data_IF_252174083933
#
_entry.id   IF_252174083933
#
_cell.length_a   1.000
_cell.length_b   1.000
_cell.length_c   1.000
_cell.angle_alpha   90.00
_cell.angle_beta   90.00
_cell.angle_gamma   90.00
#
_symmetry.space_group_name_H-M   'P 1'
#
loop_
_entity.id
_entity.type
_entity.pdbx_description
1 polymer ?
#
# COMPACT_ATOMS: atom_id res chain seq x y z
N UNK A 1 -13.14 -24.38 2.05
CA UNK A 1 -13.00 -23.00 2.76
C UNK A 1 -13.68 -21.97 2.25
N UNK A 2 -14.72 -21.55 2.99
CA UNK A 2 -15.76 -20.60 2.07
C UNK A 2 -14.25 -19.23 2.34
N UNK A 3 -14.38 -18.45 0.99
CA UNK A 3 -13.86 -17.24 0.98
C UNK A 3 -14.54 -16.23 1.63
N UNK A 4 -14.17 -15.61 2.64
CA UNK A 4 -14.95 -14.67 3.71
C UNK A 4 -14.74 -13.50 2.46
N UNK A 5 -16.41 -12.61 2.95
CA UNK A 5 -17.26 -11.65 2.43
C UNK A 5 -16.47 -10.54 2.01
N UNK A 6 -15.69 -10.09 1.01
CA UNK A 6 -14.65 -9.03 0.77
C UNK A 6 -15.58 -8.13 0.80
N UNK A 7 -15.49 -6.59 1.24
CA UNK A 7 -15.74 -5.23 0.85
C UNK A 7 -15.12 -4.48 0.65
N UNK A 8 -15.33 -3.81 0.01
CA UNK A 8 -13.78 -1.93 -0.58
C UNK A 8 -14.87 -1.08 -0.18
N UNK A 9 -13.95 -0.37 0.79
CA UNK A 9 -14.55 1.20 1.00
C UNK A 9 -13.11 1.79 0.63
N UNK A 10 -13.56 3.48 -0.16
CA UNK A 10 -12.83 4.19 -0.64
C UNK A 10 -12.60 5.54 0.08
N UNK A 11 -13.71 5.44 1.23
CA UNK A 11 -13.89 6.49 2.12
C UNK A 11 -12.96 6.49 3.24
N UNK A 12 -11.85 7.42 3.90
CA UNK A 12 -11.03 7.62 4.68
C UNK A 12 -12.06 8.38 6.09
N UNK A 13 -12.09 7.87 7.17
CA UNK A 13 -12.63 8.22 8.45
C UNK A 13 -11.87 8.54 9.29
N UNK A 14 -11.86 9.48 10.62
CA UNK A 14 -10.82 9.40 11.33
C UNK A 14 -11.32 8.72 11.90
N UNK A 15 -11.68 7.37 12.15
CA UNK A 15 -11.46 6.00 12.85
C UNK A 15 -10.39 5.61 11.90
N UNK A 16 -10.10 4.97 10.73
CA UNK A 16 -9.22 4.89 9.94
C UNK A 16 -8.02 4.81 10.36
N UNK A 17 -7.80 5.93 11.30
CA UNK A 17 -6.61 6.25 11.85
C UNK A 17 -6.29 4.99 12.86
N UNK A 18 -6.89 4.67 13.92
CA UNK A 18 -6.66 3.26 14.36
C UNK A 18 -6.58 2.09 13.90
N UNK A 19 -7.41 1.62 12.74
CA UNK A 19 -7.74 1.23 11.73
C UNK A 19 -6.12 0.74 11.57
N UNK A 20 -5.26 1.70 10.77
CA UNK A 20 -4.27 1.62 10.45
C UNK A 20 -3.16 1.29 11.25
N UNK A 21 -3.24 2.48 12.41
CA UNK A 21 -2.10 1.79 13.70
C UNK A 21 -2.00 0.60 13.50
N UNK A 22 -3.42 -0.35 13.95
CA UNK A 22 -3.59 -1.53 13.90
C UNK A 22 -3.32 -2.52 12.97
N UNK A 23 -3.24 -2.24 12.10
CA UNK A 23 -2.88 -3.05 10.75
C UNK A 23 -1.40 -3.06 10.77
N UNK A 24 -0.99 -1.89 11.13
CA UNK A 24 0.50 -1.68 10.44
C UNK A 24 1.18 -2.61 12.05
N UNK A 25 0.90 -1.87 13.04
CA UNK A 25 1.38 -2.61 14.36
C UNK A 25 1.46 -4.30 14.19
N UNK A 26 0.16 -4.63 13.86
CA UNK A 26 -0.29 -6.06 14.03
C UNK A 26 1.06 -7.37 12.61
N UNK A 27 2.04 -6.25 12.06
CA UNK A 27 2.21 -7.31 10.95
C UNK A 27 3.80 -7.35 11.60
N UNK A 28 4.18 -6.38 12.99
CA UNK A 28 5.61 -6.78 13.49
C UNK A 28 6.57 -6.22 11.95
N UNK A 29 6.35 -5.91 11.18
CA UNK A 29 7.31 -5.54 10.05
C UNK A 29 7.68 -4.31 10.07
N UNK A 30 6.98 -2.93 10.26
CA UNK A 30 7.35 -1.69 9.76
C UNK A 30 8.69 -1.23 11.25
N UNK A 31 9.32 -0.57 11.10
CA UNK A 31 10.11 0.09 12.33
C UNK A 31 9.09 0.99 12.95
N UNK A 32 9.11 1.63 14.77
CA UNK A 32 8.44 1.93 15.34
C UNK A 32 8.21 3.75 14.72
N UNK A 33 9.24 4.30 13.61
CA UNK A 33 9.38 5.43 13.11
C UNK A 33 8.24 5.66 11.94
N UNK A 34 7.99 4.62 11.40
CA UNK A 34 7.05 3.94 10.27
C UNK A 34 5.72 4.21 10.30
N UNK A 35 5.41 3.82 11.55
CA UNK A 35 4.10 3.99 11.50
C UNK A 35 3.40 5.35 11.72
N UNK A 36 3.88 5.90 12.50
CA UNK A 36 3.39 7.85 12.18
C UNK A 36 2.95 8.14 11.18
N UNK A 37 4.13 7.59 9.98
CA UNK A 37 4.09 8.42 8.81
C UNK A 37 3.29 7.71 7.85
N UNK A 38 2.39 6.45 8.17
CA UNK A 38 0.76 5.75 7.36
C UNK A 38 0.02 6.47 8.22
N UNK A 39 -0.06 6.58 9.62
CA UNK A 39 -0.78 6.85 10.13
C UNK A 39 -1.26 8.61 9.34
N UNK A 40 0.51 9.68 9.54
CA UNK A 40 -0.11 10.81 9.26
C UNK A 40 -0.84 11.05 7.77
N UNK A 41 -0.53 10.17 6.56
CA UNK A 41 -1.49 10.16 5.54
C UNK A 41 -3.10 9.74 5.87
N UNK A 42 -3.37 8.63 6.58
CA UNK A 42 -4.78 8.10 6.98
C UNK A 42 -5.29 9.72 7.01
N UNK A 43 -4.60 10.05 8.10
CA UNK A 43 -5.14 11.35 9.07
C UNK A 43 -5.33 12.69 7.94
N UNK A 44 -4.83 12.61 7.05
CA UNK A 44 -4.73 14.05 6.21
C UNK A 44 -5.85 13.74 4.90
N UNK A 45 -5.95 12.07 4.88
CA UNK A 45 -7.14 11.96 3.80
C UNK A 45 -8.78 12.17 4.50
N UNK A 46 -8.38 11.61 5.94
CA UNK A 46 -9.98 11.66 6.83
C UNK A 46 -10.31 12.91 6.65
N UNK A 47 -9.39 14.27 6.76
CA UNK A 47 -9.96 15.44 7.00
C UNK A 47 -9.87 16.04 5.73
N UNK A 48 -9.02 15.84 4.49
CA UNK A 48 -8.58 16.84 3.52
C UNK A 48 -9.34 15.95 2.34
N UNK A 49 -10.12 14.85 2.24
CA UNK A 49 -10.27 14.16 1.28
C UNK A 49 -9.70 13.86 0.29
N UNK A 50 -10.15 13.97 -0.79
CA UNK A 50 -9.85 14.11 -2.28
C UNK A 50 -8.35 15.29 -2.60
N UNK A 51 -8.93 16.14 -1.97
CA UNK A 51 -7.69 16.97 -1.66
C UNK A 51 -6.34 16.83 -1.10
N UNK A 52 -6.28 15.78 -0.31
CA UNK A 52 -5.15 15.28 0.24
C UNK A 52 -3.87 15.26 -1.07
N UNK A 53 -4.84 14.66 -2.06
CA UNK A 53 -3.44 13.40 -3.49
C UNK A 53 -3.80 12.54 -2.68
N UNK A 54 -4.18 12.01 -1.79
CA UNK A 54 -3.74 10.34 -1.12
C UNK A 54 -5.53 9.74 -1.22
N UNK A 55 -5.50 8.43 -2.29
CA UNK A 55 -6.51 8.17 -1.90
C UNK A 55 -6.48 6.49 -1.36
N UNK A 56 -7.53 6.17 -1.11
CA UNK A 56 -7.19 5.22 -0.24
C UNK A 56 -8.69 3.94 -0.35
N UNK A 57 -8.33 2.55 -0.26
CA UNK A 57 -9.27 1.44 -0.48
C UNK A 57 -8.69 0.60 1.01
N UNK A 58 -10.04 0.33 1.59
CA UNK A 58 -9.83 -0.53 2.75
C UNK A 58 -10.80 -1.64 1.92
N UNK A 59 -10.40 -2.56 2.97
CA UNK A 59 -10.71 -3.92 2.99
C UNK A 59 -11.55 -4.82 4.13
N UNK A 60 -13.19 -4.49 4.04
CA UNK A 60 -13.63 -4.84 5.14
C UNK A 60 -13.60 -6.35 4.91
N UNK A 61 -14.02 -7.56 6.32
CA UNK A 61 -14.44 -8.52 6.58
C UNK A 61 -15.21 -8.57 7.40
N UNK A 62 -16.66 -9.10 7.31
CA UNK A 62 -17.59 -8.84 8.42
C UNK A 62 -17.57 -7.97 9.22
N UNK A 63 -17.11 -6.43 8.63
CA UNK A 63 -17.24 -5.15 9.08
C UNK A 63 -16.27 -4.66 10.15
N UNK A 64 -15.29 -5.29 9.89
CA UNK A 64 -13.81 -5.10 10.45
C UNK A 64 -12.87 -4.93 8.93
N UNK A 65 -12.27 -3.62 9.15
CA UNK A 65 -11.12 -3.35 8.35
C UNK A 65 -9.64 -3.87 9.12
N UNK A 66 -9.21 -4.52 7.55
CA UNK A 66 -8.59 -5.44 7.77
C UNK A 66 -7.16 -5.59 7.20
N UNK A 67 -7.27 -4.76 5.92
CA UNK A 67 -6.35 -4.02 5.24
C UNK A 67 -6.79 -2.90 4.67
N UNK A 68 -5.47 -2.16 3.60
CA UNK A 68 -5.67 -0.97 2.90
C UNK A 68 -4.72 -0.96 2.24
N UNK A 69 -5.10 -0.20 1.36
CA UNK A 69 -3.67 0.74 0.56
C UNK A 69 -3.96 2.19 0.49
N UNK A 70 -2.98 3.16 0.51
CA UNK A 70 -2.81 4.05 -0.45
C UNK A 70 -1.72 4.66 -1.31
N UNK A 71 -2.58 5.57 -2.68
CA UNK A 71 -1.96 5.49 -3.48
C UNK A 71 -2.18 6.99 -4.02
N UNK A 72 -1.89 7.49 -5.22
CA UNK A 72 -1.39 8.71 -5.90
C UNK A 72 -0.92 8.78 -6.98
N UNK A 73 -1.28 9.91 -7.40
CA UNK A 73 -0.93 10.72 -8.60
C UNK A 73 0.17 11.52 -8.44
N UNK A 74 1.74 11.28 -9.07
CA UNK A 74 2.72 11.86 -9.47
C UNK A 74 3.35 13.31 -9.53
N UNK A 75 3.25 14.07 -8.44
CA UNK A 75 3.20 15.16 -9.47
C UNK A 75 4.26 15.79 -10.60
N UNK A 76 4.31 16.42 -11.42
CA UNK A 76 5.19 16.66 -12.37
C UNK A 76 5.03 15.44 -13.49
N UNK A 77 4.19 14.51 -13.34
CA UNK A 77 3.96 13.58 -14.61
C UNK A 77 2.76 13.19 -14.81
N UNK A 78 2.53 12.90 -16.14
CA UNK A 78 1.12 13.24 -16.75
C UNK A 78 0.28 11.80 -16.47
N UNK A 79 0.68 10.75 -15.76
CA UNK A 79 0.19 9.59 -15.99
C UNK A 79 0.53 8.69 -14.78
N UNK A 80 1.65 9.42 -14.13
CA UNK A 80 2.58 8.73 -13.35
C UNK A 80 1.46 8.37 -11.24
N UNK A 81 1.11 7.16 -10.86
CA UNK A 81 0.88 7.12 -9.96
C UNK A 81 2.11 6.36 -8.74
N UNK A 82 1.96 6.48 -6.91
CA UNK A 82 3.02 5.60 -6.39
C UNK A 82 1.52 5.20 -5.96
N UNK A 83 2.14 3.85 -5.43
CA UNK A 83 1.40 3.02 -4.41
C UNK A 83 2.48 3.42 -3.14
N UNK A 84 1.82 4.35 -1.77
CA UNK A 84 2.30 4.57 -0.88
C UNK A 84 2.22 3.69 -0.01
N UNK A 85 1.38 3.13 0.10
CA UNK A 85 1.47 1.51 1.57
C UNK A 85 0.13 1.14 1.13
N UNK A 86 0.65 -0.59 0.94
CA UNK A 86 -0.15 -1.81 1.49
C UNK A 86 -0.08 -2.94 2.58
N UNK A 87 -1.00 -3.06 3.35
CA UNK A 87 -0.71 -3.83 4.21
C UNK A 87 -1.97 -4.25 4.35
N UNK A 88 -1.85 -5.34 4.72
CA UNK A 88 -2.81 -6.37 5.52
C UNK A 88 -2.64 -7.10 6.76
N UNK A 89 -4.09 -7.02 7.88
CA UNK A 89 -3.08 -7.28 9.06
C UNK A 89 -2.81 -8.62 9.71
N UNK A 90 -1.92 -9.22 10.28
CA UNK A 90 -1.25 -9.85 10.43
C UNK A 90 -1.99 -11.65 10.55
N UNK A 91 -3.59 -11.32 10.95
CA UNK A 91 -4.07 -12.71 11.04
C UNK A 91 -4.46 -12.98 9.80
N UNK A 92 -4.82 -12.12 9.21
CA UNK A 92 -5.24 -12.59 7.68
C UNK A 92 -3.84 -12.54 6.30
N UNK A 93 -2.84 -12.68 6.79
CA UNK A 93 -1.58 -13.19 5.86
C UNK A 93 -1.70 -14.77 5.40
N UNK A 94 -1.27 -14.73 3.68
CA UNK A 94 -1.67 -15.51 3.32
C UNK A 94 -2.84 -16.16 3.11
N UNK A 95 -3.90 -15.73 3.07
CA UNK A 95 -5.01 -15.60 2.72
C UNK A 95 -5.32 -14.92 1.16
N UNK A 96 -4.79 -14.46 0.49
CA UNK A 96 -4.77 -13.72 -0.92
C UNK A 96 -5.73 -12.32 -0.70
N UNK A 97 -6.03 -11.97 0.42
CA UNK A 97 -6.16 -10.44 0.65
C UNK A 97 -5.62 -9.28 -0.11
N UNK A 98 -4.23 -9.83 0.34
CA UNK A 98 -2.58 -8.54 -0.32
C UNK A 98 -3.36 -8.83 -1.84
N UNK A 99 -3.58 -9.90 -2.11
CA UNK A 99 -3.63 -9.77 -4.17
C UNK A 99 -4.99 -9.05 -4.31
N UNK A 100 -5.65 -9.75 -3.72
CA UNK A 100 -7.40 -8.83 -4.26
C UNK A 100 -7.29 -7.37 -4.05
N UNK A 101 -6.08 -6.78 -3.14
CA UNK A 101 -6.31 -5.45 -3.11
C UNK A 101 -5.46 -4.68 -3.99
N UNK A 102 -4.17 -5.04 -4.19
CA UNK A 102 -3.29 -4.63 -5.04
C UNK A 102 -4.42 -4.59 -6.33
N UNK A 103 -4.61 -5.90 -7.25
CA UNK A 103 -5.39 -5.62 -8.34
C UNK A 103 -6.63 -4.60 -8.30
N UNK A 104 -7.35 -4.40 -7.23
CA UNK A 104 -8.54 -3.31 -6.96
C UNK A 104 -7.83 -1.79 -6.98
N UNK A 105 -6.56 -1.73 -6.20
CA UNK A 105 -5.63 -0.41 -6.60
C UNK A 105 -5.22 -0.23 -7.78
N UNK A 106 -4.51 -1.64 -8.59
CA UNK A 106 -4.36 -1.43 -10.04
C UNK A 106 -5.55 -0.82 -10.91
N UNK A 107 -6.85 -1.22 -10.88
CA UNK A 107 -8.21 -0.90 -11.70
C UNK A 107 -8.65 0.28 -11.34
N UNK A 108 -8.65 1.09 -9.81
CA UNK A 108 -8.58 2.34 -9.67
C UNK A 108 -7.97 3.17 -10.09
N UNK A 109 -6.65 3.23 -9.62
CA UNK A 109 -5.43 3.72 -10.66
C UNK A 109 -5.66 3.71 -12.05
N UNK A 110 -6.00 2.89 -12.80
CA UNK A 110 -6.02 2.57 -13.90
C UNK A 110 -7.38 3.91 -14.59
N UNK A 111 -8.55 3.43 -13.95
CA UNK A 111 -9.87 4.10 -14.03
C UNK A 111 -9.48 5.79 -14.02
N UNK A 112 -8.58 6.18 -12.91
CA UNK A 112 -7.94 7.30 -13.06
C UNK A 112 -7.18 8.13 -13.52
N UNK A 113 -6.94 6.97 -14.91
CA UNK A 113 -5.86 8.16 -16.16
C UNK A 113 -4.54 7.11 -15.87
N UNK A 114 -4.33 6.57 -14.89
CA UNK A 114 -2.72 5.78 -14.22
C UNK A 114 -2.59 4.82 -15.51
N UNK A 115 -0.98 5.22 -16.21
CA UNK A 115 -0.33 4.40 -17.06
C UNK A 115 0.09 3.07 -16.59
N UNK A 116 1.09 3.79 -15.40
CA UNK A 116 2.23 2.68 -14.53
C UNK A 116 1.85 3.44 -12.86
N UNK A 117 2.47 1.95 -12.16
CA UNK A 117 2.20 2.52 -10.57
C UNK A 117 3.46 2.38 -9.90
N UNK A 118 4.26 2.78 -9.17
CA UNK A 118 5.70 2.57 -8.70
C UNK A 118 5.20 2.32 -7.60
N UNK A 119 5.51 1.33 -6.64
CA UNK A 119 6.53 0.87 -5.23
C UNK A 119 8.08 0.62 -5.18
N UNK A 120 7.82 1.48 -3.90
CA UNK A 120 9.32 1.60 -3.47
C UNK A 120 9.96 0.45 -1.88
N UNK A 121 10.86 -0.62 -2.14
CA UNK A 121 10.79 -0.96 -0.81
C UNK A 121 12.72 -1.08 -0.51
N UNK A 122 13.01 -1.69 0.62
CA UNK A 122 14.01 -1.77 0.78
C UNK A 122 14.52 -3.37 0.58
N UNK A 123 15.60 -3.60 0.01
CA UNK A 123 17.03 -4.53 -0.12
C UNK A 123 17.06 -5.27 1.19
N UNK A 124 16.75 -5.02 2.21
CA UNK A 124 16.78 -6.16 3.56
C UNK A 124 16.34 -7.27 3.40
N UNK A 125 16.84 -8.33 3.72
CA UNK A 125 16.37 -9.56 3.89
C UNK A 125 14.89 -10.19 4.37
N UNK A 126 14.52 -9.15 5.22
CA UNK A 126 13.37 -8.63 5.63
C UNK A 126 11.88 -8.25 4.76
N UNK A 127 12.44 -7.81 4.47
CA UNK A 127 11.40 -7.18 3.26
C UNK A 127 11.60 -7.98 2.27
N UNK A 128 12.13 -9.34 1.80
CA UNK A 128 12.29 -10.25 0.67
C UNK A 128 10.99 -10.69 0.07
N UNK A 129 9.94 -10.45 1.01
CA UNK A 129 8.06 -11.36 0.98
C UNK A 129 7.62 -10.23 -0.12
N UNK A 130 7.83 -9.04 0.46
CA UNK A 130 7.27 -7.71 -0.01
C UNK A 130 7.96 -7.77 -1.59
N UNK A 131 8.69 -7.73 -1.70
CA UNK A 131 9.74 -7.51 -2.63
C UNK A 131 9.18 -9.12 -3.64
N UNK A 132 8.94 -10.15 -3.29
CA UNK A 132 8.72 -11.04 -3.97
C UNK A 132 7.06 -10.69 -4.44
N UNK A 133 6.53 -9.98 -3.15
CA UNK A 133 4.80 -9.80 -3.34
C UNK A 133 4.75 -9.01 -5.00
N UNK A 134 5.34 -8.09 -5.12
CA UNK A 134 5.37 -7.29 -6.54
C UNK A 134 5.68 -8.11 -7.41
N UNK A 135 6.82 -8.75 -7.37
CA UNK A 135 7.10 -9.29 -8.69
C UNK A 135 6.02 -10.34 -8.92
N UNK A 136 6.03 -11.31 -8.34
CA UNK A 136 4.62 -12.47 -8.47
C UNK A 136 3.48 -11.41 -9.18
N UNK A 137 3.22 -10.25 -8.72
CA UNK A 137 2.08 -9.43 -9.24
C UNK A 137 2.27 -8.76 -10.99
N UNK A 138 3.60 -8.86 -11.14
CA UNK A 138 3.92 -8.27 -12.53
C UNK A 138 4.53 -6.76 -12.47
N UNK A 139 4.78 -6.48 -11.57
CA UNK A 139 5.75 -5.55 -11.09
C UNK A 139 7.64 -5.69 -11.70
N UNK A 140 7.84 -4.91 -12.65
CA UNK A 140 9.53 -5.16 -12.64
C UNK A 140 10.38 -4.04 -11.78
N UNK A 141 11.46 -4.82 -11.63
CA UNK A 141 12.59 -4.04 -10.97
C UNK A 141 13.01 -3.06 -11.84
N UNK A 142 13.00 -1.98 -11.97
CA UNK A 142 13.50 -0.39 -12.64
C UNK A 142 14.62 0.10 -12.05
N UNK A 143 14.35 -0.03 -10.69
CA UNK A 143 16.20 1.02 -10.09
C UNK A 143 16.49 0.45 -8.78
N UNK A 144 17.61 0.79 -8.79
CA UNK A 144 18.35 -0.14 -7.37
C UNK A 144 19.25 1.28 -6.60
N UNK A 145 18.42 1.43 -5.55
CA UNK A 145 19.90 2.87 -5.17
C UNK A 145 20.44 2.42 -4.13
N UNK A 146 21.63 1.88 -3.98
CA UNK A 146 22.53 1.85 -3.07
C UNK A 146 22.63 2.47 -1.86
N UNK A 147 22.63 2.13 -0.27
CA UNK A 147 22.44 2.82 0.52
C UNK A 147 21.76 4.03 0.78
N UNK A 148 20.43 3.95 0.27
CA UNK A 148 19.65 4.94 0.10
C UNK A 148 19.20 5.28 1.62
N UNK A 149 18.43 4.12 2.41
CA UNK A 149 18.03 4.50 3.53
C UNK A 149 19.28 4.48 4.67
N UNK A 150 19.77 3.75 4.88
CA UNK A 150 21.81 3.62 5.27
C UNK A 150 22.58 2.59 4.86
N UNK A 151 23.15 2.65 5.20
CA UNK A 151 24.46 1.65 4.23
C UNK A 151 23.99 0.23 4.68
N UNK A 152 24.25 -0.49 3.44
CA UNK A 152 23.81 -1.54 2.89
C UNK A 152 21.74 -1.50 2.71
N UNK A 153 21.44 -0.44 2.83
CA UNK A 153 19.89 -0.74 2.63
C UNK A 153 19.71 -0.21 1.34
N UNK A 154 19.70 -0.56 0.43
CA UNK A 154 19.17 0.27 -0.98
C UNK A 154 18.03 0.50 -0.50
N UNK A 155 17.25 1.56 -1.79
CA UNK A 155 16.02 1.47 -2.27
C UNK A 155 15.79 0.81 -3.52
N UNK A 156 14.52 0.07 -3.66
CA UNK A 156 14.00 -1.04 -4.85
C UNK A 156 12.95 -0.16 -5.30
N UNK A 157 13.21 0.00 -6.59
CA UNK A 157 11.78 0.62 -6.78
C UNK A 157 11.18 -0.41 -8.25
N UNK A 158 9.94 -0.53 -8.06
CA UNK A 158 9.34 -1.66 -8.72
C UNK A 158 8.26 -0.89 -9.66
N UNK A 159 8.00 -1.36 -10.59
CA UNK A 159 6.86 -0.76 -11.55
C UNK A 159 6.13 -1.66 -12.22
N UNK A 160 4.76 -1.93 -12.49
CA UNK A 160 3.99 -2.01 -12.88
C UNK A 160 2.89 -0.83 -14.10
N UNK A 161 3.08 -1.55 -15.61
CA UNK A 161 2.55 -0.76 -16.49
C UNK A 161 1.27 -1.27 -16.64
N UNK A 162 0.09 -0.27 -16.24
CA UNK A 162 -1.25 -0.78 -16.27
C UNK A 162 -1.96 -0.65 -17.79
#
# INVERSE_FOLDING_TARGET
MEIPKIQFRTNATPEDIEHVRDIIVSTGFFYDFEVPVAVELVAEGAYEGEDSGYHFIFVEVEGKTVAYSCYGHIAGTDAGFDLYWIATHNDLRGTGIGKILLEETHKRAKEMGARYIIAETSSLDKYLPTRLFYEKNGYSKDAFIADFYKPGDAKVIYVKRL
#
